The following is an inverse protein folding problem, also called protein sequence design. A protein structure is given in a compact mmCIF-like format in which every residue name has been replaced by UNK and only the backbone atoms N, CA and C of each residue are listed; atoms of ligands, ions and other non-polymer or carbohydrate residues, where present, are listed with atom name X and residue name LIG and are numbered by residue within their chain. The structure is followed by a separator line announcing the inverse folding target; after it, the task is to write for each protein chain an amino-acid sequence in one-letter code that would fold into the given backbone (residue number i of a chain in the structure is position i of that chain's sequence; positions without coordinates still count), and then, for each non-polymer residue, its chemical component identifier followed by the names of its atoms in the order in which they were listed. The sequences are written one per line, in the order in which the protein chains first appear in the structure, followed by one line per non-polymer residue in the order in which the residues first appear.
data_IF_693367324573
#
_entry.id   IF_693367324573
#
_cell.length_a   1.000
_cell.length_b   1.000
_cell.length_c   1.000
_cell.angle_alpha   90.00
_cell.angle_beta   90.00
_cell.angle_gamma   90.00
#
_symmetry.space_group_name_H-M   'P 1'
#
loop_
_entity.id
_entity.type
_entity.pdbx_description
1 polymer ?
#
# COMPACT_ATOMS: atom_id res chain seq x y z
N UNK A 1 -15.67 1.46 16.10
CA UNK A 1 -13.73 1.68 15.61
C UNK A 1 -13.64 1.24 14.03
N UNK A 2 -13.73 2.48 12.95
CA UNK A 2 -13.77 2.17 12.00
C UNK A 2 -12.40 2.69 11.79
N UNK A 3 -11.80 2.53 10.18
CA UNK A 3 -10.98 3.57 9.68
C UNK A 3 -11.24 4.99 8.81
N UNK A 4 -12.40 5.28 9.16
CA UNK A 4 -12.73 6.12 8.59
C UNK A 4 -12.14 7.49 9.17
N UNK A 5 -12.37 8.48 8.50
CA UNK A 5 -11.62 9.73 9.05
C UNK A 5 -12.39 10.86 10.31
N UNK A 6 -13.95 10.04 10.02
CA UNK A 6 -14.90 10.51 11.07
C UNK A 6 -15.49 9.56 12.47
N UNK A 7 -14.42 8.61 12.35
CA UNK A 7 -15.25 7.65 13.09
C UNK A 7 -14.41 8.62 14.52
N UNK A 8 -15.40 8.34 16.07
CA UNK A 8 -14.98 8.25 17.63
C UNK A 8 -13.77 7.91 17.91
N UNK A 9 -13.43 6.80 17.15
CA UNK A 9 -12.18 5.78 17.10
C UNK A 9 -11.76 5.82 16.31
N UNK A 10 -10.60 6.51 15.43
CA UNK A 10 -10.37 5.87 14.65
C UNK A 10 -9.01 5.05 14.43
N UNK A 11 -9.06 3.97 13.96
CA UNK A 11 -7.84 3.46 13.65
C UNK A 11 -6.74 3.68 12.46
N UNK A 12 -6.15 4.70 13.25
CA UNK A 12 -4.78 5.20 12.35
C UNK A 12 -4.65 4.54 11.56
N UNK A 13 -4.07 5.22 10.05
CA UNK A 13 -3.76 4.87 8.97
C UNK A 13 -2.45 3.40 9.50
N UNK A 14 -2.36 2.27 8.94
CA UNK A 14 -1.07 1.09 9.19
C UNK A 14 0.28 2.09 9.38
N UNK A 15 0.53 2.96 9.14
CA UNK A 15 1.47 3.87 8.82
C UNK A 15 1.58 5.24 8.68
N UNK A 16 2.39 6.40 9.04
CA UNK A 16 2.14 7.72 8.78
C UNK A 16 3.67 7.93 8.10
N UNK A 17 3.30 9.22 7.46
CA UNK A 17 4.70 10.13 6.79
C UNK A 17 4.90 10.82 7.91
N UNK A 18 5.88 10.99 8.63
CA UNK A 18 7.01 11.78 9.40
C UNK A 18 7.55 12.69 8.94
N UNK A 19 7.66 13.86 9.22
CA UNK A 19 8.01 14.92 9.11
C UNK A 19 9.71 15.16 9.08
N UNK A 20 10.75 15.08 8.17
CA UNK A 20 11.87 14.63 8.83
C UNK A 20 12.52 14.87 7.34
N UNK A 21 13.44 16.43 7.71
CA UNK A 21 14.68 16.61 6.73
C UNK A 21 15.47 15.83 6.64
N UNK A 22 15.68 15.51 5.25
CA UNK A 22 16.85 14.37 4.48
C UNK A 22 18.49 15.37 4.69
N UNK A 23 19.52 14.97 5.30
CA UNK A 23 20.53 15.16 4.85
C UNK A 23 21.70 14.62 3.55
N UNK A 24 22.19 15.14 3.05
CA UNK A 24 22.68 14.79 1.80
C UNK A 24 22.96 13.49 1.80
N UNK A 25 23.69 13.46 2.55
CA UNK A 25 24.09 11.40 2.63
C UNK A 25 22.71 10.89 2.43
N UNK A 26 21.94 10.41 3.21
CA UNK A 26 20.27 10.11 2.94
C UNK A 26 19.89 10.49 1.65
N UNK A 27 19.97 11.48 0.70
CA UNK A 27 19.76 11.85 -0.40
C UNK A 27 20.45 11.05 -1.27
N UNK A 28 21.40 10.77 -1.06
CA UNK A 28 22.33 10.52 -2.01
C UNK A 28 22.10 8.51 -1.69
N UNK A 29 22.16 7.94 -0.90
CA UNK A 29 21.61 6.49 -0.25
C UNK A 29 20.37 6.16 -1.23
N UNK A 30 18.95 6.96 -0.68
CA UNK A 30 18.09 6.97 -1.67
C UNK A 30 17.64 6.68 -3.48
N UNK A 31 18.82 7.69 -3.41
CA UNK A 31 19.24 7.85 -5.12
C UNK A 31 19.89 6.25 -5.80
N UNK A 32 21.01 6.30 -5.10
CA UNK A 32 21.48 5.02 -5.08
C UNK A 32 20.96 3.34 -5.08
N UNK A 33 20.21 3.71 -3.97
CA UNK A 33 19.23 2.06 -3.66
C UNK A 33 17.73 2.60 -4.82
N UNK A 34 17.33 3.62 -5.54
CA UNK A 34 16.42 3.82 -6.04
C UNK A 34 17.00 3.23 -7.60
N UNK A 35 18.38 3.77 -7.64
CA UNK A 35 18.94 3.35 -9.09
C UNK A 35 19.49 1.93 -9.31
N UNK A 36 19.59 1.21 -8.08
CA UNK A 36 20.46 -0.09 -8.26
C UNK A 36 19.61 -0.84 -8.74
N UNK A 37 18.11 -0.87 -8.24
CA UNK A 37 17.36 -2.10 -8.40
C UNK A 37 16.99 -2.44 -10.22
N UNK A 38 16.82 -3.76 -10.15
CA UNK A 38 16.77 -4.29 -11.24
C UNK A 38 15.35 -5.32 -12.03
N UNK A 39 14.50 -5.50 -10.88
CA UNK A 39 13.40 -6.29 -10.72
C UNK A 39 12.21 -5.07 -11.14
N UNK A 40 11.04 -5.74 -12.01
CA UNK A 40 10.13 -5.02 -12.19
C UNK A 40 9.29 -4.37 -10.84
N UNK A 41 8.19 -5.43 -10.60
CA UNK A 41 7.15 -5.35 -9.80
C UNK A 41 7.63 -6.58 -8.87
N UNK A 42 6.96 -6.10 -7.70
CA UNK A 42 7.15 -7.20 -6.53
C UNK A 42 5.74 -7.50 -5.80
N UNK A 43 4.82 -8.05 -5.55
CA UNK A 43 2.99 -8.88 -5.23
C UNK A 43 3.54 -9.32 -3.94
N UNK A 44 3.19 -9.22 -2.82
CA UNK A 44 3.25 -9.89 -1.54
C UNK A 44 1.44 -10.31 -1.56
N UNK A 45 1.10 -11.08 -1.57
CA UNK A 45 -0.36 -11.80 -1.59
C UNK A 45 -1.20 -12.64 -1.04
N UNK A 46 -1.49 -13.11 0.43
CA UNK A 46 -2.11 -14.04 0.91
C UNK A 46 -3.56 -14.21 0.50
N UNK A 47 -4.43 -13.21 0.33
CA UNK A 47 -5.57 -13.18 -0.46
C UNK A 47 -6.10 -13.35 -1.15
N UNK A 48 -6.60 -14.29 -1.98
CA UNK A 48 -6.72 -14.49 -3.15
C UNK A 48 -7.83 -14.03 -4.20
N UNK A 49 -8.89 -14.11 -3.30
CA UNK A 49 -10.45 -13.65 -3.75
C UNK A 49 -10.89 -12.66 -2.72
N UNK A 50 -10.87 -11.14 -3.80
CA UNK A 50 -10.93 -9.91 -2.93
C UNK A 50 -12.17 -9.24 -3.14
N UNK A 51 -12.63 -8.49 -2.72
CA UNK A 51 -13.93 -7.85 -3.27
C UNK A 51 -13.74 -6.77 -4.07
N UNK A 52 -12.21 -6.33 -4.06
CA UNK A 52 -11.80 -5.70 -5.64
C UNK A 52 -11.67 -5.96 -6.58
N UNK A 53 -11.59 -7.37 -6.59
CA UNK A 53 -11.35 -8.36 -7.41
C UNK A 53 -9.81 -7.93 -8.48
N UNK A 54 -8.89 -7.68 -7.17
CA UNK A 54 -7.46 -6.98 -7.56
C UNK A 54 -6.78 -8.20 -8.46
N UNK A 55 -6.82 -9.71 -8.07
CA UNK A 55 -6.29 -10.49 -8.29
C UNK A 55 -6.97 -10.66 -10.01
N UNK A 56 -7.73 -10.05 -10.93
CA UNK A 56 -7.61 -10.22 -12.11
C UNK A 56 -7.26 -9.14 -12.43
N UNK A 57 -7.06 -7.72 -12.55
CA UNK A 57 -6.55 -6.81 -12.52
C UNK A 57 -4.65 -7.17 -12.96
N UNK A 58 -4.31 -7.64 -11.75
CA UNK A 58 -2.74 -8.27 -11.83
C UNK A 58 -2.89 -9.47 -12.84
N UNK A 59 -3.44 -10.32 -12.84
CA UNK A 59 -3.31 -10.99 -13.85
C UNK A 59 -3.83 -10.68 -15.12
N UNK A 60 -3.96 -9.60 -15.60
CA UNK A 60 -3.83 -9.65 -16.87
C UNK A 60 -2.24 -8.18 -16.99
N UNK A 61 -2.42 -8.03 -15.88
CA UNK A 61 -1.13 -7.02 -16.02
C UNK A 61 0.22 -7.59 -16.27
N UNK A 62 0.08 -8.87 -15.72
CA UNK A 62 0.98 -9.24 -15.90
C UNK A 62 1.37 -10.05 -17.44
N UNK A 63 0.49 -9.97 -18.63
CA UNK A 63 0.54 -10.09 -19.79
C UNK A 63 1.70 -9.04 -20.48
N UNK A 64 2.08 -7.75 -20.01
CA UNK A 64 2.84 -6.65 -20.24
C UNK A 64 3.52 -6.53 -19.59
N UNK A 65 4.26 -6.72 -18.48
CA UNK A 65 5.25 -6.41 -17.36
C UNK A 65 5.68 -7.89 -15.96
N UNK A 66 6.74 -8.21 -16.14
CA UNK A 66 7.00 -9.39 -14.99
C UNK A 66 6.32 -8.63 -13.63
N UNK A 67 5.61 -9.40 -13.25
CA UNK A 67 5.25 -9.27 -11.56
C UNK A 67 5.87 -10.42 -10.90
N UNK A 68 6.15 -10.14 -9.94
CA UNK A 68 7.05 -11.32 -9.12
C UNK A 68 5.83 -11.23 -8.05
N UNK A 69 5.36 -12.30 -7.76
CA UNK A 69 4.35 -12.77 -6.78
C UNK A 69 4.67 -13.72 -5.44
N UNK A 70 4.59 -13.74 -4.27
CA UNK A 70 5.14 -14.02 -3.12
C UNK A 70 4.07 -14.13 -2.59
N UNK A 71 3.90 -15.49 -1.29
CA UNK A 71 2.75 -15.64 -0.37
C UNK A 71 2.14 -16.48 -0.91
N UNK A 72 0.55 -16.57 0.56
CA UNK A 72 0.01 -17.82 0.27
C UNK A 72 -0.81 -18.06 -1.29
N UNK A 73 -0.72 -17.04 -2.02
CA UNK A 73 -1.66 -16.76 -3.26
C UNK A 73 -0.84 -17.40 -4.85
N UNK A 74 0.52 -17.33 -4.61
CA UNK A 74 1.42 -17.44 -5.19
C UNK A 74 1.42 -19.51 -5.58
N UNK A 75 0.63 -19.75 -6.22
CA UNK A 75 0.34 -20.97 -6.09
C UNK A 75 0.10 -21.60 -7.53
N UNK A 76 0.13 -20.57 -8.49
CA UNK A 76 -0.55 -20.69 -9.90
C UNK A 76 -0.07 -20.49 -11.26
N UNK A 77 0.84 -19.82 -10.68
CA UNK A 77 2.00 -19.06 -12.31
C UNK A 77 3.45 -18.95 -12.19
N UNK A 78 3.69 -18.91 -13.37
CA UNK A 78 5.59 -19.10 -13.67
C UNK A 78 6.18 -17.90 -13.32
N UNK A 79 5.67 -17.30 -12.26
CA UNK A 79 6.44 -16.30 -11.53
C UNK A 79 6.00 -16.21 -10.18
N UNK A 80 5.69 -17.24 -9.13
CA UNK A 80 5.52 -17.69 -7.95
C UNK A 80 6.16 -18.35 -7.04
N UNK A 81 6.87 -17.41 -6.04
CA UNK A 81 7.90 -17.87 -5.00
C UNK A 81 7.38 -18.29 -3.81
N UNK A 82 7.39 -19.00 -2.88
CA UNK A 82 7.20 -19.47 -1.33
C UNK A 82 7.78 -18.47 -0.43
N UNK A 83 6.92 -17.93 0.28
CA UNK A 83 7.99 -17.18 1.33
C UNK A 83 8.07 -18.35 2.14
N UNK A 84 9.16 -18.78 2.52
CA UNK A 84 9.95 -19.18 4.03
C UNK A 84 9.29 -18.58 5.34
N UNK A 85 7.98 -18.93 6.01
CA UNK A 85 7.67 -18.82 7.12
C UNK A 85 9.01 -19.13 8.25
N UNK A 86 9.43 -17.65 8.43
CA UNK A 86 10.13 -18.13 9.74
C UNK A 86 9.41 -18.05 11.17
N UNK A 87 9.21 -18.83 11.46
CA UNK A 87 7.90 -19.24 12.93
C UNK A 87 8.63 -18.53 13.85
N UNK A 88 10.28 -18.33 13.98
CA UNK A 88 10.89 -17.51 15.46
C UNK A 88 10.21 -15.98 15.35
N UNK A 89 10.05 -15.53 14.16
CA UNK A 89 9.57 -13.92 13.98
C UNK A 89 8.44 -13.34 13.46
N UNK A 90 7.47 -12.75 14.62
CA UNK A 90 6.03 -12.58 14.18
C UNK A 90 5.77 -11.67 13.74
N UNK A 91 5.72 -11.46 12.09
CA UNK A 91 5.30 -10.92 10.79
C UNK A 91 6.84 -10.47 9.63
N UNK A 92 7.51 -11.85 10.15
CA UNK A 92 9.25 -11.83 9.23
C UNK A 92 8.41 -12.83 8.04
N UNK A 93 7.28 -12.59 7.40
CA UNK A 93 7.02 -13.13 6.15
C UNK A 93 8.14 -12.21 5.19
N UNK A 94 8.61 -13.24 4.03
CA UNK A 94 9.47 -13.15 2.94
C UNK A 94 10.67 -12.23 3.80
N UNK A 95 11.17 -12.30 4.52
CA UNK A 95 12.60 -11.16 5.07
C UNK A 95 13.35 -11.16 4.30
N UNK A 96 13.61 -12.83 3.58
CA UNK A 96 15.00 -13.57 2.98
C UNK A 96 14.85 -12.38 1.25
N UNK A 97 13.83 -11.95 1.37
CA UNK A 97 13.80 -11.21 -0.34
C UNK A 97 13.99 -10.14 -0.01
N UNK A 98 15.27 -9.56 -0.94
CA UNK A 98 15.48 -8.11 -0.84
C UNK A 98 14.85 -7.33 -1.35
N UNK A 99 13.44 -6.76 -1.32
CA UNK A 99 12.14 -6.51 -1.84
C UNK A 99 13.07 -4.37 -1.64
N UNK A 100 14.02 -4.02 -1.02
CA UNK A 100 14.71 -2.40 -1.19
C UNK A 100 15.30 -2.76 -1.98
N UNK A 101 16.35 -3.48 -2.11
CA UNK A 101 17.61 -3.03 -3.16
C UNK A 101 16.89 -4.07 -4.70
N UNK A 102 16.10 -4.59 -4.77
CA UNK A 102 15.79 -5.22 -5.79
C UNK A 102 14.98 -4.69 -6.68
N UNK A 103 13.52 -4.61 -6.36
CA UNK A 103 12.50 -4.02 -7.13
C UNK A 103 11.87 -2.48 -6.96
N UNK A 104 11.75 -2.00 -8.64
CA UNK A 104 11.07 -0.58 -8.39
C UNK A 104 9.97 -0.02 -7.95
N UNK A 105 8.69 -1.41 -8.59
CA UNK A 105 7.38 -1.09 -8.14
C UNK A 105 7.05 -1.93 -7.22
N UNK A 106 5.66 -1.48 -6.39
CA UNK A 106 5.39 -2.50 -5.70
C UNK A 106 3.79 -2.48 -5.67
N UNK A 107 2.61 -3.64 -5.96
CA UNK A 107 1.51 -3.94 -5.76
C UNK A 107 1.16 -3.18 -4.23
N UNK A 108 0.21 -2.33 -4.12
CA UNK A 108 -0.07 -2.30 -2.58
C UNK A 108 -1.58 -1.91 -3.14
N UNK A 109 -2.32 -2.95 -3.73
CA UNK A 109 -3.61 -2.99 -4.27
C UNK A 109 -4.25 -3.67 -2.61
N UNK A 110 -5.59 -2.99 -2.18
CA UNK A 110 -6.49 -3.47 -0.99
C UNK A 110 -7.47 -3.99 -1.35
N UNK A 111 -7.77 -4.98 -0.74
CA UNK A 111 -8.75 -6.28 -0.80
C UNK A 111 -10.16 -5.60 -0.74
N UNK A 112 -10.25 -4.42 -0.76
CA UNK A 112 -11.23 -3.68 -0.96
C UNK A 112 -10.90 -2.28 -1.25
N UNK A 113 -11.62 -1.67 -2.26
CA UNK A 113 -11.34 -0.10 -3.36
C UNK A 113 -12.41 0.77 -2.00
N UNK A 114 -11.89 1.09 -0.98
CA UNK A 114 -12.67 2.10 -0.64
C UNK A 114 -12.13 3.35 0.18
N UNK A 115 -12.63 5.04 0.11
CA UNK A 115 -12.01 5.46 0.87
C UNK A 115 -11.67 5.42 2.47
N UNK A 116 -10.23 6.03 2.75
CA UNK A 116 -9.73 6.20 4.00
C UNK A 116 -9.26 4.98 4.42
N UNK A 117 -9.19 3.95 3.22
CA UNK A 117 -8.57 2.25 3.86
C UNK A 117 -7.43 2.68 3.21
N UNK A 118 -6.14 2.67 3.73
CA UNK A 118 -4.92 2.79 3.08
C UNK A 118 -4.47 1.47 4.31
N UNK A 119 -3.56 0.52 3.81
CA UNK A 119 -2.64 -0.74 4.82
C UNK A 119 -1.79 -0.09 4.50
N UNK A 120 -1.35 -0.98 5.78
CA UNK A 120 0.50 -1.81 5.78
C UNK A 120 1.03 -2.17 4.11
N UNK A 121 0.42 -2.40 3.12
CA UNK A 121 0.95 -2.55 1.66
C UNK A 121 1.68 -1.32 0.89
N UNK A 122 0.97 -0.05 1.40
CA UNK A 122 0.84 1.33 0.63
C UNK A 122 2.49 1.78 2.03
N UNK A 123 1.97 1.85 3.01
CA UNK A 123 3.50 1.84 4.11
C UNK A 123 4.60 1.13 3.74
N UNK A 124 4.25 0.06 3.82
CA UNK A 124 5.75 -1.25 3.47
C UNK A 124 6.36 -0.62 1.87
N UNK A 125 5.90 -0.26 0.86
CA UNK A 125 6.54 -0.28 -0.16
C UNK A 125 7.43 1.69 0.09
N UNK A 126 6.50 2.35 0.30
CA UNK A 126 7.36 3.69 0.98
C UNK A 126 8.51 3.37 1.82
N UNK A 127 8.36 3.07 2.64
CA UNK A 127 9.68 2.37 3.57
C UNK A 127 10.82 1.41 3.36
N UNK A 128 10.37 0.81 2.16
CA UNK A 128 11.31 0.09 1.33
C UNK A 128 12.10 0.39 0.18
N UNK A 129 11.33 1.99 -0.26
CA UNK A 129 12.18 2.67 -1.10
C UNK A 129 11.72 2.28 -2.30
N UNK A 130 10.36 1.54 -2.43
CA UNK A 130 9.65 1.30 -3.85
C UNK A 130 8.14 2.10 -3.96
N UNK A 131 8.19 2.20 -5.33
CA UNK A 131 7.02 3.04 -5.60
C UNK A 131 5.78 1.99 -5.82
N UNK A 132 4.76 2.21 -4.25
CA UNK A 132 3.33 1.61 -4.70
C UNK A 132 2.89 2.14 -5.54
N UNK A 133 2.30 0.90 -6.38
CA UNK A 133 0.81 0.71 -7.54
C UNK A 133 -0.67 0.93 -6.77
N UNK A 134 -1.47 1.49 -6.41
CA UNK A 134 -2.42 1.70 -5.67
C UNK A 134 -3.69 1.48 -6.82
N UNK A 135 -5.09 1.16 -6.30
CA UNK A 135 -6.15 0.81 -7.62
C UNK A 135 -6.68 2.43 -7.48
N UNK A 136 -6.64 3.01 -6.81
CA UNK A 136 -7.42 4.25 -6.99
C UNK A 136 -6.98 6.05 -6.51
N UNK A 137 -6.66 6.73 -7.30
CA UNK A 137 -6.01 7.74 -6.96
C UNK A 137 -6.65 8.43 -5.12
N UNK A 138 -8.24 8.96 -5.54
CA UNK A 138 -9.13 9.75 -4.41
C UNK A 138 -8.49 9.03 -3.27
N UNK A 139 -7.87 7.56 -3.27
CA UNK A 139 -8.33 7.16 -1.83
C UNK A 139 -6.99 7.25 -1.02
N UNK A 140 -6.02 8.13 -1.75
CA UNK A 140 -4.71 8.63 -1.31
C UNK A 140 -4.57 10.16 -1.33
N UNK A 141 -5.58 10.61 -1.44
CA UNK A 141 -5.52 12.73 -2.05
C UNK A 141 -5.76 12.99 -0.31
N UNK A 142 -4.84 13.73 0.13
CA UNK A 142 -4.66 14.13 1.35
C UNK A 142 -4.01 13.28 2.43
N UNK A 143 -3.20 12.20 2.30
CA UNK A 143 -2.67 11.14 3.46
C UNK A 143 -1.06 11.07 2.84
N UNK A 144 -1.14 11.22 1.46
CA UNK A 144 0.36 11.07 1.42
C UNK A 144 0.61 12.03 0.21
N UNK A 145 2.06 12.53 0.25
CA UNK A 145 2.53 13.70 -0.93
C UNK A 145 2.03 12.78 -2.52
N UNK A 146 1.44 14.18 -3.39
CA UNK A 146 1.39 13.43 -4.68
C UNK A 146 2.59 13.22 -5.45
N UNK A 147 2.69 11.86 -6.17
CA UNK A 147 3.51 11.87 -6.41
C UNK A 147 4.57 10.63 -6.11
N UNK A 148 4.41 10.24 -4.81
CA UNK A 148 4.71 9.39 -4.07
C UNK A 148 4.04 8.20 -4.39
N UNK A 149 3.13 7.66 -5.51
CA UNK A 149 2.30 6.42 -5.98
C UNK A 149 2.10 6.75 -7.54
N UNK A 150 1.33 5.67 -8.07
CA UNK A 150 1.00 5.65 -9.26
C UNK A 150 -0.57 4.69 -8.90
N UNK A 151 -1.68 5.19 -9.66
CA UNK A 151 -2.48 4.91 -9.42
C UNK A 151 -3.07 3.83 -10.55
N UNK A 152 -3.36 3.03 -10.75
CA UNK A 152 -4.09 2.02 -11.49
C UNK A 152 -5.60 2.62 -12.24
N UNK A 153 -6.04 3.21 -11.76
CA UNK A 153 -7.06 4.10 -12.41
C UNK A 153 -7.04 5.45 -13.13
N UNK A 154 -5.77 6.22 -13.05
CA UNK A 154 -5.32 7.16 -13.97
C UNK A 154 -4.79 6.54 -15.73
N UNK A 155 -5.06 5.19 -15.46
CA UNK A 155 -4.99 4.33 -17.11
C UNK A 155 -5.30 3.78 -17.39
N UNK A 156 -5.42 3.72 -19.11
CA UNK A 156 -7.03 3.22 -19.98
C UNK A 156 -7.07 1.69 -19.89
N UNK A 157 -5.23 1.38 -19.15
CA UNK A 157 -5.89 -0.59 -19.31
C UNK A 157 -4.71 -0.55 -18.93
N UNK A 158 -4.49 -2.04 -17.96
CA UNK A 158 -3.17 -2.65 -17.30
C UNK A 158 -1.74 -2.55 -18.75
N UNK A 159 -2.23 -2.61 -19.56
CA UNK A 159 -1.13 -2.50 -20.77
C UNK A 159 -0.54 -1.29 -21.10
N UNK A 160 -1.58 -0.11 -20.34
CA UNK A 160 -1.01 1.16 -20.29
C UNK A 160 -0.17 1.59 -19.09
N UNK A 161 -0.46 0.96 -18.52
CA UNK A 161 0.31 1.00 -17.27
C UNK A 161 1.16 0.43 -17.20
N UNK A 162 1.60 -0.90 -17.89
CA UNK A 162 2.79 -1.01 -17.77
C UNK A 162 3.72 -1.15 -18.79
N UNK A 163 2.90 -0.36 -20.03
CA UNK A 163 3.96 0.67 -20.76
C UNK A 163 4.35 2.08 -19.89
N UNK A 164 3.86 2.58 -19.29
CA UNK A 164 4.46 3.62 -17.90
C UNK A 164 5.41 2.68 -17.19
N UNK A 165 5.18 1.97 -16.74
CA UNK A 165 5.97 1.12 -15.75
C UNK A 165 7.92 0.77 -16.04
N UNK A 166 7.62 0.56 -17.55
CA UNK A 166 8.14 0.12 -18.76
C UNK A 166 9.41 1.59 -19.09
N UNK A 167 8.33 2.55 -19.14
CA UNK A 167 8.73 4.02 -19.26
C UNK A 167 10.02 4.59 -18.21
N UNK A 168 9.10 4.50 -16.93
CA UNK A 168 10.21 4.77 -15.54
C UNK A 168 11.09 3.94 -15.46
N UNK A 169 11.18 2.85 -15.90
CA UNK A 169 12.43 1.71 -15.50
C UNK A 169 13.29 2.40 -16.60
N UNK A 170 13.14 2.99 -17.77
CA UNK A 170 14.37 3.49 -18.95
C UNK A 170 14.55 4.70 -18.63
N UNK A 171 13.85 5.33 -18.03
CA UNK A 171 14.20 7.15 -17.88
C UNK A 171 14.05 7.21 -16.08
N UNK A 172 15.76 7.25 -15.56
CA UNK A 172 16.30 6.86 -14.02
C UNK A 172 15.25 8.49 -13.84
N UNK A 173 15.70 9.84 -14.74
CA UNK A 173 15.09 11.04 -13.72
C UNK A 173 13.90 11.05 -13.24
N UNK A 174 13.01 10.54 -14.25
CA UNK A 174 11.35 10.39 -13.99
C UNK A 174 11.19 9.28 -13.44
N UNK A 175 11.80 8.36 -13.01
CA UNK A 175 11.80 7.28 -11.96
C UNK A 175 11.76 8.18 -10.28
N UNK A 176 12.81 8.72 -10.31
CA UNK A 176 13.51 9.57 -9.22
C UNK A 176 12.81 10.80 -8.52
N UNK A 177 11.64 11.10 -9.45
CA UNK A 177 10.68 11.94 -9.09
C UNK A 177 9.76 11.26 -7.86
N UNK A 178 9.94 10.08 -7.93
CA UNK A 178 8.51 9.43 -6.79
C UNK A 178 9.46 9.60 -5.35
N UNK A 179 10.40 10.20 -5.76
CA UNK A 179 11.37 9.77 -4.30
C UNK A 179 11.00 11.30 -3.74
N UNK A 180 10.91 12.18 -4.48
CA UNK A 180 10.64 14.10 -4.04
C UNK A 180 10.48 13.77 -2.70
N UNK A 181 9.26 12.86 -2.20
CA UNK A 181 9.00 13.57 -0.88
C UNK A 181 9.78 12.62 0.30
N UNK A 182 10.43 12.37 0.27
CA UNK A 182 11.53 11.54 1.32
C UNK A 182 12.32 12.65 1.28
N UNK A 183 12.94 13.71 0.50
CA UNK A 183 13.34 15.05 1.01
C UNK A 183 12.78 16.24 2.15
N UNK A 184 11.29 15.55 2.39
CA UNK A 184 10.81 16.04 3.68
C UNK A 184 10.30 15.60 4.69
N UNK A 185 10.09 14.28 4.22
CA UNK A 185 9.46 12.76 4.66
C UNK A 185 9.94 11.87 5.04
N UNK A 186 9.67 10.70 6.17
CA UNK A 186 10.12 9.15 6.15
C UNK A 186 9.14 8.48 6.44
N UNK A 187 8.89 7.79 5.38
CA UNK A 187 7.85 7.21 6.16
C UNK A 187 8.14 5.93 7.22
N UNK A 188 7.15 5.68 7.84
CA UNK A 188 7.07 4.79 9.40
C UNK A 188 6.22 3.74 9.13
N UNK A 189 6.21 2.53 8.69
CA UNK A 189 4.93 1.58 9.19
C UNK A 189 4.58 1.31 10.54
N UNK A 190 3.71 1.43 10.99
CA UNK A 190 4.03 1.25 12.91
C UNK A 190 3.01 0.43 13.27
N UNK A 191 2.23 -0.90 12.57
CA UNK A 191 1.29 -1.75 13.13
C UNK A 191 1.00 -1.78 14.41
N UNK A 192 1.98 -1.87 14.99
CA UNK A 192 2.13 -1.80 16.59
C UNK A 192 1.46 -0.48 17.80
N UNK A 193 1.67 0.72 17.18
CA UNK A 193 1.05 1.77 17.33
C UNK A 193 -0.47 2.10 17.20
N UNK A 194 -0.68 1.95 16.20
CA UNK A 194 -2.12 1.98 15.69
C UNK A 194 -3.22 1.21 16.29
N UNK A 195 -3.01 0.12 16.93
CA UNK A 195 -4.48 -0.90 17.84
C UNK A 195 -3.94 -0.11 19.36
N UNK A 196 -2.63 0.28 19.74
CA UNK A 196 -2.69 0.82 20.94
C UNK A 196 -2.89 1.97 20.90
N UNK A 197 -3.01 2.59 20.02
CA UNK A 197 -3.48 4.19 20.16
C UNK A 197 -4.96 4.20 19.81
N UNK A 198 -5.40 3.65 19.68
CA UNK A 198 -7.15 3.29 19.18
C UNK A 198 -7.58 2.22 20.80
N UNK A 199 -7.01 1.71 20.86
CA UNK A 199 -7.86 1.15 22.18
C UNK A 199 -7.46 2.39 23.64
N UNK A 200 -6.38 3.24 23.65
CA UNK A 200 -5.78 4.03 24.39
C UNK A 200 -6.73 5.17 24.39
N UNK A 201 -7.45 5.41 22.90
CA UNK A 201 -8.19 6.86 22.79
C UNK A 201 -9.88 6.19 22.95
N UNK A 202 -10.06 4.99 22.95
CA UNK A 202 -11.46 4.20 23.52
C UNK A 202 -11.32 4.53 25.09
N UNK A 203 -10.49 4.04 25.65
CA UNK A 203 -10.18 3.85 27.04
C UNK A 203 -10.42 5.25 27.97
N UNK A 204 -9.66 6.20 27.14
CA UNK A 204 -9.84 7.57 27.30
C UNK A 204 -11.58 7.88 27.39
N UNK A 205 -12.12 7.73 26.29
CA UNK A 205 -13.16 8.03 25.97
C UNK A 205 -14.52 7.76 26.94
N UNK A 206 -13.98 6.16 27.72
CA UNK A 206 -15.04 5.68 28.33
C UNK A 206 -14.46 6.18 29.82
N UNK A 207 -13.12 6.89 30.28
CA UNK A 207 -13.10 7.16 31.25
C UNK A 207 -13.46 8.86 31.16
N UNK A 208 -13.64 9.63 30.81
CA UNK A 208 -14.59 10.91 30.52
C UNK A 208 -15.83 10.65 30.59
N UNK A 209 -16.76 9.82 30.53
CA UNK A 209 -18.01 9.68 30.11
C UNK A 209 -18.27 10.14 28.92
N UNK A 210 -17.41 10.28 27.78
CA UNK A 210 -17.90 10.67 26.46
C UNK A 210 -18.38 9.34 25.90
N UNK A 211 -19.80 9.14 26.09
CA UNK A 211 -20.55 8.25 25.36
C UNK A 211 -20.88 8.90 23.76
N UNK A 212 -20.81 8.13 22.62
CA UNK A 212 -21.15 8.45 21.61
C UNK A 212 -22.64 8.50 21.31
N UNK A 213 -23.35 9.19 21.31
CA UNK A 213 -24.93 9.38 20.99
C UNK A 213 -25.38 8.51 19.60
N UNK A 214 -24.51 8.25 18.91
CA UNK A 214 -24.73 7.49 17.87
C UNK A 214 -24.33 5.56 17.82
N UNK A 215 -25.24 4.88 18.46
CA UNK A 215 -24.68 3.40 17.63
C UNK A 215 -25.10 2.82 17.00
N UNK A 216 -23.88 2.60 16.30
CA UNK A 216 -23.92 1.72 15.14
C UNK A 216 -24.30 0.06 15.22
N UNK A 217 -25.09 0.23 14.83
CA UNK A 217 -25.71 -1.57 15.06
C UNK A 217 -24.98 -2.22 14.46
N UNK A 218 -24.81 -1.42 13.25
CA UNK A 218 -24.00 -2.62 12.24
C UNK A 218 -23.04 -1.32 11.22
N UNK A 219 -22.03 -1.53 11.94
CA UNK A 219 -20.87 -1.24 11.64
C UNK A 219 -20.37 -1.52 10.23
N UNK A 220 -20.65 -2.83 9.97
CA UNK A 220 -20.10 -3.25 8.57
C UNK A 220 -20.67 -2.48 7.48
N UNK A 221 -22.50 -2.43 7.56
CA UNK A 221 -22.97 -1.70 6.56
C UNK A 221 -23.00 -0.37 6.26
N UNK A 222 -22.93 0.64 7.53
CA UNK A 222 -22.12 1.76 7.78
C UNK A 222 -21.00 2.48 6.97
N UNK A 223 -19.82 1.42 7.76
CA UNK A 223 -18.53 1.78 7.04
C UNK A 223 -18.41 1.70 5.25
N UNK A 224 -19.78 0.54 5.39
CA UNK A 224 -19.16 0.21 3.46
C UNK A 224 -20.30 0.98 2.75
N UNK A 225 -21.07 2.15 3.14
CA UNK A 225 -21.85 3.52 2.48
C UNK A 225 -20.98 4.73 2.67
N UNK A 226 -20.01 4.42 4.19
CA UNK A 226 -19.56 6.12 4.50
C UNK A 226 -18.18 6.10 3.72
N UNK A 227 -17.56 4.66 3.53
CA UNK A 227 -16.06 4.63 2.98
C UNK A 227 -16.42 4.39 1.60
N UNK A 228 -17.78 4.90 0.78
CA UNK A 228 -17.85 4.65 -1.11
C UNK A 228 -16.93 3.38 -1.52
N UNK A 229 -16.91 2.16 -0.61
CA UNK A 229 -16.77 1.17 -1.16
C UNK A 229 -17.21 0.31 -2.66
N UNK A 230 -16.32 0.61 -3.71
CA UNK A 230 -16.36 -0.04 -4.62
C UNK A 230 -16.28 -1.51 -4.83
N UNK A 231 -17.41 -2.66 -4.96
CA UNK A 231 -17.20 -4.02 -5.40
C UNK A 231 -16.34 -4.31 -6.97
N UNK A 232 -15.69 -4.96 -7.03
CA UNK A 232 -15.10 -5.53 -8.19
C UNK A 232 -14.23 -4.16 -9.01
N UNK A 233 -14.17 -3.54 -8.35
CA UNK A 233 -13.75 -2.42 -8.85
C UNK A 233 -12.72 -2.25 -9.70
N UNK A 234 -11.12 -3.29 -9.36
CA UNK A 234 -10.38 -3.52 -10.04
C UNK A 234 -10.70 -4.46 -11.65
N UNK A 235 -11.55 -5.10 -11.72
CA UNK A 235 -12.22 -5.66 -12.54
C UNK A 235 -12.90 -4.64 -13.70
N UNK A 236 -13.13 -2.90 -13.39
CA UNK A 236 -13.69 -1.97 -14.10
C UNK A 236 -12.78 -1.28 -14.53
N UNK A 237 -11.08 -1.66 -14.39
CA UNK A 237 -9.63 -1.00 -14.60
C UNK A 237 -9.37 -1.57 -16.08
N UNK A 238 -10.05 -3.05 -16.29
CA UNK A 238 -9.79 -3.79 -17.80
C UNK A 238 -9.54 -3.44 -18.84
#
# INVERSE_FOLDING_TARGET
MTYLRNSDVRLDSYGQLLRAEQSPSERDFVRATALGKTRMIAWLVSNCNTRSHREQYVADLRNYVKVDQFGGCAGNANYSYSCPRNPQIYGDWCSAIPFTSAYRFYIAFENSACHDYVSEKFYQALDRLMVPIVLRKSDYLDIVPEGSYIAADQFRSPKHLAEYLHYLASNPKEYLKYFEWTKRNSAAWKIQLMMEDAVCRMCRMLHENKTSETLDKDLWTNWDKHAACVPGFASQLL
#
